data_IF_431714214377
#
_entry.id   IF_431714214377
#
_cell.length_a   1.000
_cell.length_b   1.000
_cell.length_c   1.000
_cell.angle_alpha   90.00
_cell.angle_beta   90.00
_cell.angle_gamma   90.00
#
_symmetry.space_group_name_H-M   'P 1'
#
loop_
_entity.id
_entity.type
_entity.pdbx_description
1 polymer ?
#
# COMPACT_ATOMS: atom_id res chain seq x y z
N UNK A 1 6.85 3.09 8.03
CA UNK A 1 6.52 2.47 9.28
C UNK A 1 6.89 3.58 10.20
N UNK A 2 8.26 4.00 9.97
CA UNK A 2 9.41 4.97 11.23
C UNK A 2 7.84 6.26 11.58
N UNK A 3 7.56 6.59 10.45
CA UNK A 3 6.92 8.34 10.61
C UNK A 3 5.46 7.72 11.34
N UNK A 4 5.16 6.82 12.18
CA UNK A 4 4.48 6.13 13.41
C UNK A 4 4.63 6.66 14.83
N UNK A 5 6.05 7.16 14.60
CA UNK A 5 6.35 7.31 16.17
C UNK A 5 6.17 6.29 16.97
N UNK A 6 6.30 4.82 16.63
CA UNK A 6 6.07 3.64 17.33
C UNK A 6 7.35 2.30 17.00
N UNK A 7 8.30 2.57 18.14
CA UNK A 7 9.51 2.12 18.18
C UNK A 7 9.37 0.70 17.71
N UNK A 8 8.21 -0.05 18.43
CA UNK A 8 7.84 -1.22 18.15
C UNK A 8 7.87 -1.69 16.79
N UNK A 9 7.22 -0.75 15.72
CA UNK A 9 7.00 -0.89 14.31
C UNK A 9 8.18 -0.97 13.58
N UNK A 10 9.45 0.04 13.67
CA UNK A 10 10.46 0.07 12.91
C UNK A 10 11.42 -1.43 12.79
N UNK A 11 11.52 -1.99 14.12
CA UNK A 11 12.00 -3.54 13.66
C UNK A 11 11.29 -4.27 12.30
N UNK A 12 10.08 -4.05 13.07
CA UNK A 12 9.09 -5.04 11.93
C UNK A 12 8.90 -4.54 10.49
N UNK A 13 9.30 -3.13 10.67
CA UNK A 13 9.14 -2.51 9.39
C UNK A 13 10.44 -3.05 8.59
N UNK A 14 11.51 -3.51 8.93
CA UNK A 14 12.05 -4.08 8.03
C UNK A 14 12.35 -5.46 7.71
N UNK A 15 11.98 -6.02 8.44
CA UNK A 15 11.22 -7.49 8.01
C UNK A 15 9.94 -7.78 7.03
N UNK A 16 9.16 -6.45 7.42
CA UNK A 16 7.74 -6.72 6.06
C UNK A 16 8.35 -5.98 4.86
N UNK A 17 9.20 -4.76 4.84
CA UNK A 17 9.60 -4.43 3.60
C UNK A 17 10.80 -5.65 3.40
N UNK A 18 11.41 -6.08 3.59
CA UNK A 18 12.26 -7.41 2.88
C UNK A 18 11.23 -8.28 2.47
N UNK A 19 10.44 -9.10 3.11
CA UNK A 19 9.42 -9.86 2.50
C UNK A 19 8.23 -9.54 1.03
N UNK A 20 8.00 -7.67 1.23
CA UNK A 20 7.59 -7.26 0.75
C UNK A 20 8.09 -6.99 -0.74
N UNK A 21 9.81 -6.90 -0.45
CA UNK A 21 9.94 -6.44 -2.05
C UNK A 21 10.07 -7.00 -2.96
N UNK A 22 9.98 -8.54 -2.92
CA UNK A 22 9.57 -9.79 -4.09
C UNK A 22 8.25 -9.43 -4.37
N UNK A 23 7.36 -9.17 -3.66
CA UNK A 23 5.61 -8.61 -3.96
C UNK A 23 5.40 -7.80 -4.74
N UNK A 24 6.48 -6.59 -4.34
CA UNK A 24 6.21 -5.10 -4.86
C UNK A 24 7.09 -5.49 -6.41
N UNK A 25 7.93 -6.02 -6.78
CA UNK A 25 8.37 -6.24 -7.81
C UNK A 25 7.61 -6.92 -8.98
N UNK A 26 7.04 -8.09 -8.06
CA UNK A 26 6.09 -9.07 -9.11
C UNK A 26 4.39 -8.08 -9.34
N UNK A 27 3.85 -7.64 -8.47
CA UNK A 27 2.42 -6.48 -8.33
C UNK A 27 2.86 -5.75 -9.48
N UNK A 28 4.21 -4.67 -9.43
CA UNK A 28 4.13 -3.70 -10.63
C UNK A 28 5.10 -4.05 -11.70
N UNK A 29 5.20 -5.28 -11.74
CA UNK A 29 6.06 -5.61 -13.38
C UNK A 29 4.79 -5.84 -13.84
N UNK A 30 4.37 -7.08 -13.19
CA UNK A 30 2.98 -8.27 -14.19
C UNK A 30 1.62 -7.79 -14.09
N UNK A 31 1.55 -7.16 -13.56
CA UNK A 31 0.10 -7.02 -12.86
C UNK A 31 -0.95 -5.75 -12.53
N UNK A 32 0.12 -4.68 -12.69
CA UNK A 32 -0.67 -3.26 -11.65
C UNK A 32 -0.72 -2.38 -13.09
N UNK A 33 -1.72 -1.43 -13.24
CA UNK A 33 -1.74 -0.41 -13.90
C UNK A 33 -1.18 0.46 -12.54
N UNK A 34 -0.16 0.87 -13.28
CA UNK A 34 0.79 1.65 -12.41
C UNK A 34 -0.03 3.72 -11.87
N UNK A 35 -0.62 3.36 -13.09
CA UNK A 35 -1.07 5.29 -12.76
C UNK A 35 -2.44 5.35 -12.15
N UNK A 36 -3.38 3.55 -11.91
CA UNK A 36 -4.05 3.83 -11.19
C UNK A 36 -3.72 3.59 -9.34
N UNK A 37 -2.47 2.76 -9.20
CA UNK A 37 -1.82 2.62 -7.72
C UNK A 37 -1.68 3.85 -7.34
N UNK A 38 -0.81 4.61 -7.95
CA UNK A 38 -0.27 6.03 -7.97
C UNK A 38 -1.65 7.16 -7.35
N UNK A 39 -2.94 6.73 -8.04
CA UNK A 39 -3.58 7.40 -7.81
C UNK A 39 -4.82 7.36 -6.46
N UNK A 40 -4.69 5.83 -6.35
CA UNK A 40 -4.99 5.20 -4.94
C UNK A 40 -4.38 5.90 -3.61
N UNK A 41 -2.74 5.46 -3.76
CA UNK A 41 -1.43 6.65 -2.77
C UNK A 41 -1.92 7.79 -2.68
N UNK A 42 -2.70 8.27 -3.77
CA UNK A 42 -2.31 10.20 -3.47
C UNK A 42 -3.88 10.14 -2.18
N UNK A 43 -4.51 9.54 -2.95
CA UNK A 43 -5.77 9.52 -1.77
C UNK A 43 -5.72 9.42 -0.46
N UNK A 44 -4.94 8.36 -0.13
CA UNK A 44 -4.58 8.07 1.08
C UNK A 44 -3.85 10.07 1.53
N UNK A 45 -3.22 9.90 0.93
CA UNK A 45 -2.00 11.35 1.38
C UNK A 45 -2.66 12.51 1.64
N UNK A 46 -3.89 12.66 0.44
CA UNK A 46 -4.69 14.14 0.25
C UNK A 46 -5.60 13.61 1.55
N UNK A 47 -6.11 12.73 2.52
CA UNK A 47 -6.88 12.61 3.62
C UNK A 47 -6.09 12.54 4.73
N UNK A 48 -4.92 11.92 4.60
CA UNK A 48 -3.90 12.09 5.83
C UNK A 48 -3.94 13.71 6.11
N UNK A 49 -3.30 14.73 5.11
CA UNK A 49 -3.39 15.97 5.17
C UNK A 49 -4.45 16.95 5.33
N UNK A 50 -5.70 16.51 4.82
CA UNK A 50 -7.05 16.66 5.53
C UNK A 50 -7.26 16.53 6.85
N UNK A 51 -6.23 15.45 7.32
CA UNK A 51 -6.73 15.27 9.04
C UNK A 51 -8.26 14.42 9.26
N UNK A 52 -8.29 13.80 8.14
CA UNK A 52 -9.51 12.41 7.88
C UNK A 52 -9.28 11.24 8.35
N UNK A 53 -9.20 10.84 9.24
CA UNK A 53 -9.02 9.70 9.72
C UNK A 53 -9.48 8.32 9.18
N UNK A 54 -10.60 8.77 8.98
CA UNK A 54 -11.82 7.90 8.67
C UNK A 54 -11.50 7.22 6.68
N UNK A 55 -11.33 8.60 6.36
CA UNK A 55 -11.55 8.23 4.97
C UNK A 55 -10.03 8.20 4.74
N UNK A 56 -8.87 8.97 5.29
CA UNK A 56 -7.68 7.89 4.84
C UNK A 56 -7.67 6.17 5.04
N UNK A 57 -7.93 5.97 6.35
CA UNK A 57 -8.31 4.59 6.52
C UNK A 57 -8.95 3.76 5.55
N UNK A 58 -10.42 4.17 5.17
CA UNK A 58 -10.70 3.95 3.51
C UNK A 58 -10.42 3.98 2.39
N UNK A 59 -9.49 4.75 2.24
CA UNK A 59 -9.00 4.88 1.07
C UNK A 59 -7.88 3.94 0.89
N UNK A 60 -6.99 3.58 2.62
CA UNK A 60 -6.12 2.30 2.43
C UNK A 60 -6.89 1.32 2.08
N UNK A 61 -7.93 0.67 2.64
CA UNK A 61 -8.44 -0.52 2.30
C UNK A 61 -8.90 -0.59 0.70
N UNK A 62 -9.57 0.62 0.07
CA UNK A 62 -9.72 0.45 -1.43
C UNK A 62 -8.38 0.49 -1.86
N UNK A 63 -7.06 0.96 -1.70
CA UNK A 63 -5.86 0.35 -2.28
C UNK A 63 -5.44 -1.10 -2.07
N UNK A 64 -5.85 -1.73 -0.70
CA UNK A 64 -5.45 -2.92 -0.55
C UNK A 64 -6.50 -4.02 -1.09
N UNK A 65 -7.26 -3.44 -1.97
CA UNK A 65 -8.73 -4.41 -2.23
C UNK A 65 -8.00 -4.59 -4.07
N UNK A 66 -7.59 -3.60 -4.54
CA UNK A 66 -6.84 -3.21 -5.78
C UNK A 66 -5.65 -4.23 -6.30
N UNK A 67 -5.10 -4.23 -5.03
CA UNK A 67 -3.71 -4.67 -5.16
C UNK A 67 -4.05 -6.64 -4.81
N UNK A 68 -4.90 -6.94 -4.53
CA UNK A 68 -5.28 -8.03 -3.94
C UNK A 68 -6.11 -8.54 -5.31
N UNK A 69 -6.83 -7.92 -5.98
CA UNK A 69 -7.53 -7.89 -7.57
C UNK A 69 -6.34 -8.49 -8.59
N UNK A 70 -5.57 -7.49 -8.65
CA UNK A 70 -3.93 -7.32 -8.98
C UNK A 70 -3.42 -8.57 -8.98
N UNK A 71 -3.24 -9.20 -7.87
CA UNK A 71 -2.80 -11.04 -7.49
C UNK A 71 -3.47 -11.29 -8.30
N UNK A 72 -4.69 -11.55 -7.82
CA UNK A 72 -5.54 -12.81 -8.05
C UNK A 72 -5.51 -12.40 -9.91
N UNK A 73 -5.62 -11.70 -10.88
CA UNK A 73 -5.10 -11.89 -12.23
C UNK A 73 -4.07 -12.08 -12.51
N UNK A 74 -2.82 -12.37 -12.07
CA UNK A 74 -1.15 -12.73 -12.16
C UNK A 74 -1.26 -14.13 -11.85
N UNK A 75 -2.38 -14.83 -10.82
CA UNK A 75 -2.35 -16.53 -10.71
C UNK A 75 -3.00 -17.18 -11.68
N UNK A 76 -3.86 -16.47 -12.54
CA UNK A 76 -4.78 -16.57 -13.80
C UNK A 76 -4.08 -17.37 -15.30
#
# INVERSE_FOLDING_TARGET
LRASGNDLLVPLGVLIESALDHLFAFTTQQVGDQRQAQKLHEAIEKNIRLQRPAAARNAVHKLLADTDEGIGRGRR
#
